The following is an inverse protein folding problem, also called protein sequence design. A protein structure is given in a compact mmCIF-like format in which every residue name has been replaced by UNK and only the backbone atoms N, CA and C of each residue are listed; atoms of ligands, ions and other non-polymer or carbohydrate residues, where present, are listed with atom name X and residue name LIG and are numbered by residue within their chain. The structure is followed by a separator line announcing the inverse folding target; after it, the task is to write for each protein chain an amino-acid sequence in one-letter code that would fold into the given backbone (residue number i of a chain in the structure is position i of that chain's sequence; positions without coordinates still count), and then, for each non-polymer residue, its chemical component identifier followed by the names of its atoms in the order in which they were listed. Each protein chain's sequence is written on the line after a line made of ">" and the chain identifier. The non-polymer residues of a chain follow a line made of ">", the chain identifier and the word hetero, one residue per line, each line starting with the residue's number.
data_IF_039745695517
#
_entry.id   IF_039745695517
#
_cell.length_a   1.000
_cell.length_b   1.000
_cell.length_c   1.000
_cell.angle_alpha   90.00
_cell.angle_beta   90.00
_cell.angle_gamma   90.00
#
_symmetry.space_group_name_H-M   'P 1'
#
loop_
_entity.id
_entity.type
_entity.pdbx_description
1 polymer ?
#
# COMPACT_ATOMS: atom_id res chain seq x y z
N UNK A 1 2.29 -14.39 -3.00
CA UNK A 1 2.77 -14.37 -4.67
C UNK A 1 3.34 -15.30 -4.74
N UNK A 2 3.58 -15.11 -6.30
CA UNK A 2 4.41 -16.44 -7.24
C UNK A 2 5.73 -16.19 -7.73
N UNK A 3 6.23 -17.32 -7.83
CA UNK A 3 7.74 -16.94 -8.33
C UNK A 3 8.14 -16.57 -9.42
N UNK A 4 7.06 -15.91 -10.11
CA UNK A 4 6.99 -15.38 -11.89
C UNK A 4 6.42 -13.93 -11.29
N UNK A 5 5.88 -13.93 -10.39
CA UNK A 5 4.48 -12.50 -10.08
C UNK A 5 4.32 -12.26 -8.53
N UNK A 6 5.11 -11.60 -7.95
CA UNK A 6 5.10 -11.27 -6.80
C UNK A 6 4.47 -10.01 -6.04
N UNK A 7 3.66 -9.92 -5.32
CA UNK A 7 2.90 -8.70 -5.03
C UNK A 7 2.86 -8.72 -3.49
N UNK A 8 3.33 -7.49 -3.07
CA UNK A 8 3.47 -6.85 -1.88
C UNK A 8 2.11 -5.89 -1.55
N UNK A 9 1.31 -6.57 -0.85
CA UNK A 9 0.10 -5.05 -0.30
C UNK A 9 1.03 -4.74 0.68
N UNK A 10 0.73 -2.96 0.30
CA UNK A 10 1.33 -2.50 1.40
C UNK A 10 0.33 -1.55 2.39
N UNK A 11 0.73 -1.20 3.39
CA UNK A 11 -0.34 -0.32 4.30
C UNK A 11 0.58 0.65 4.94
N UNK A 12 -0.32 1.59 5.11
CA UNK A 12 0.49 2.61 5.92
C UNK A 12 -0.76 2.94 7.60
N UNK A 13 -0.55 2.97 8.38
CA UNK A 13 -1.08 3.40 10.05
C UNK A 13 -1.77 3.96 9.78
N UNK A 14 -2.23 5.24 9.13
CA UNK A 14 -2.42 6.72 9.38
C UNK A 14 -3.72 6.95 7.44
N UNK A 15 -3.37 5.50 6.92
CA UNK A 15 -4.51 5.51 5.98
C UNK A 15 -5.91 5.16 6.11
N UNK A 16 -6.56 6.31 6.32
CA UNK A 16 -7.68 6.30 6.72
C UNK A 16 -9.02 7.15 5.84
N UNK A 17 -9.92 6.52 5.39
CA UNK A 17 -11.01 7.50 4.68
C UNK A 17 -11.78 8.09 5.71
N UNK A 18 -12.24 9.31 5.19
CA UNK A 18 -13.54 10.23 6.21
C UNK A 18 -12.57 11.55 6.35
N UNK A 19 -13.43 12.74 6.54
CA UNK A 19 -12.86 13.88 7.19
C UNK A 19 -13.53 14.11 8.78
N UNK A 20 -13.38 14.98 9.41
CA UNK A 20 -13.33 15.25 10.64
C UNK A 20 -14.96 14.93 11.08
N UNK A 21 -14.87 14.08 11.89
CA UNK A 21 -15.69 13.20 12.32
C UNK A 21 -16.23 14.04 13.18
N UNK A 22 -17.76 14.98 13.72
CA UNK A 22 -18.67 15.92 14.64
C UNK A 22 -18.93 15.06 15.41
N UNK A 23 -18.55 13.67 16.04
CA UNK A 23 -19.23 12.99 17.32
C UNK A 23 -20.76 12.40 17.05
N UNK A 24 -21.21 13.43 16.45
CA UNK A 24 -22.61 12.87 16.25
C UNK A 24 -23.32 11.74 15.42
N UNK A 25 -23.76 11.18 16.58
CA UNK A 25 -24.19 9.39 16.55
C UNK A 25 -25.39 9.23 15.81
N UNK A 26 -26.41 10.69 15.61
CA UNK A 26 -27.78 10.37 15.79
C UNK A 26 -28.73 10.03 16.95
N UNK A 27 -28.40 9.85 17.48
CA UNK A 27 -28.97 8.98 19.14
C UNK A 27 -29.20 10.28 19.62
N UNK A 28 -30.15 11.12 19.74
CA UNK A 28 -30.37 11.90 20.75
C UNK A 28 -31.09 11.20 21.98
N UNK A 29 -31.29 11.76 22.94
CA UNK A 29 -31.97 11.08 24.56
C UNK A 29 -33.53 10.74 24.32
N UNK A 30 -34.04 11.24 23.27
CA UNK A 30 -35.58 10.44 22.69
C UNK A 30 -35.21 9.07 22.00
N UNK A 31 -34.46 9.59 21.20
CA UNK A 31 -33.90 7.92 20.85
C UNK A 31 -33.50 6.53 21.43
N UNK A 32 -32.94 6.88 22.77
CA UNK A 32 -32.12 6.02 23.60
C UNK A 32 -33.39 5.93 24.82
N UNK A 33 -34.85 6.84 24.67
CA UNK A 33 -35.60 6.78 25.72
C UNK A 33 -36.51 6.00 25.10
N UNK A 34 -36.91 5.86 23.88
CA UNK A 34 -37.77 5.00 22.89
C UNK A 34 -37.51 3.64 22.67
N UNK A 35 -36.43 3.49 22.80
CA UNK A 35 -34.86 2.22 22.58
C UNK A 35 -35.67 1.25 24.11
N UNK A 36 -35.47 1.90 25.22
CA UNK A 36 -35.62 1.91 26.33
C UNK A 36 -36.89 1.22 26.96
N UNK A 37 -37.73 1.98 26.29
CA UNK A 37 -39.30 1.70 26.35
C UNK A 37 -39.71 0.16 25.78
N UNK A 38 -39.08 -0.13 24.53
CA UNK A 38 -39.42 -0.44 24.02
C UNK A 38 -38.87 -2.10 24.55
N UNK A 39 -37.99 -2.13 25.02
CA UNK A 39 -36.89 -3.23 25.60
C UNK A 39 -37.82 -3.34 26.83
N UNK A 40 -37.76 -2.85 27.52
CA UNK A 40 -38.53 -2.60 28.71
C UNK A 40 -40.07 -3.49 28.09
N UNK A 41 -40.76 -3.18 27.49
CA UNK A 41 -41.74 -4.21 26.91
C UNK A 41 -41.83 -5.29 26.59
N UNK A 42 -40.41 -5.74 26.78
CA UNK A 42 -39.57 -6.83 25.89
C UNK A 42 -39.86 -6.96 24.59
N UNK A 43 -39.87 -5.64 23.69
CA UNK A 43 -40.17 -5.84 22.32
C UNK A 43 -38.35 -5.59 21.96
N UNK A 44 -37.85 -6.50 21.96
CA UNK A 44 -35.89 -6.39 22.07
C UNK A 44 -35.46 -5.42 20.48
N UNK A 45 -36.62 -6.60 19.63
CA UNK A 45 -35.98 -6.39 18.07
C UNK A 45 -36.85 -5.20 17.62
N UNK A 46 -37.58 -4.68 18.07
CA UNK A 46 -38.20 -3.23 17.96
C UNK A 46 -37.22 -2.05 18.46
N UNK A 47 -36.46 -2.26 19.61
CA UNK A 47 -35.60 -1.50 20.54
C UNK A 47 -34.16 -1.65 19.53
N UNK A 48 -33.71 -2.26 18.70
CA UNK A 48 -32.60 -2.81 18.07
C UNK A 48 -32.60 -1.70 17.00
N UNK A 49 -33.59 -2.01 16.40
CA UNK A 49 -33.62 -1.27 15.33
C UNK A 49 -34.13 -0.10 14.91
N UNK A 50 -34.41 0.61 16.13
CA UNK A 50 -34.85 2.13 16.74
C UNK A 50 -33.00 2.83 16.61
N UNK A 51 -32.83 1.69 16.89
CA UNK A 51 -30.57 1.84 17.34
C UNK A 51 -30.37 1.90 16.18
N UNK A 52 -30.71 0.62 15.35
CA UNK A 52 -29.15 0.47 14.43
C UNK A 52 -29.87 1.58 13.12
N UNK A 53 -31.14 1.78 12.81
CA UNK A 53 -31.50 3.04 11.81
C UNK A 53 -30.52 4.67 12.22
N UNK A 54 -30.56 4.33 13.38
CA UNK A 54 -29.80 5.68 13.62
C UNK A 54 -28.61 6.09 13.80
N UNK A 55 -27.88 4.94 13.86
CA UNK A 55 -26.15 4.66 13.81
C UNK A 55 -26.19 4.85 12.19
N UNK A 56 -26.78 4.00 11.53
CA UNK A 56 -26.78 4.04 10.07
C UNK A 56 -27.07 5.02 9.31
N UNK A 57 -27.62 5.87 9.90
CA UNK A 57 -27.86 7.46 9.69
C UNK A 57 -26.97 8.13 10.25
N UNK A 58 -25.74 7.88 11.07
CA UNK A 58 -24.60 8.58 11.02
C UNK A 58 -24.14 8.75 10.34
N UNK A 59 -24.04 9.57 9.87
CA UNK A 59 -22.77 9.42 7.93
C UNK A 59 -21.45 9.72 9.19
N UNK A 60 -20.38 8.87 8.05
CA UNK A 60 -18.94 9.24 8.84
C UNK A 60 -18.65 7.38 9.66
N UNK A 61 -18.48 6.50 9.30
CA UNK A 61 -17.92 5.62 9.70
C UNK A 61 -16.23 5.77 9.16
N UNK A 62 -15.13 6.25 9.69
CA UNK A 62 -13.80 5.85 8.78
C UNK A 62 -13.22 4.62 8.65
N UNK A 63 -12.45 4.39 7.62
CA UNK A 63 -12.10 2.97 6.95
C UNK A 63 -10.82 3.00 6.61
N UNK A 64 -10.28 2.22 7.58
CA UNK A 64 -8.59 1.71 6.82
C UNK A 64 -8.77 1.44 5.74
N UNK A 65 -7.66 1.70 5.08
CA UNK A 65 -7.24 1.85 3.86
C UNK A 65 -6.52 1.34 2.86
N UNK A 66 -6.03 0.60 1.91
CA UNK A 66 -4.99 0.03 1.79
C UNK A 66 -4.21 1.28 0.85
N UNK A 67 -2.40 1.54 0.93
CA UNK A 67 -1.88 1.91 -0.07
C UNK A 67 -2.01 1.97 -1.24
N UNK A 68 -1.95 0.33 -1.99
CA UNK A 68 -1.87 -0.26 -2.64
C UNK A 68 -0.77 -1.37 -3.03
N UNK A 69 -0.59 -1.78 -3.88
CA UNK A 69 0.57 -3.26 -4.18
C UNK A 69 1.21 -3.06 -5.03
N UNK A 70 2.87 -3.37 -4.46
CA UNK A 70 4.16 -3.72 -4.96
C UNK A 70 4.31 -4.16 -5.36
N UNK A 71 4.48 -4.41 -7.15
CA UNK A 71 4.49 -5.82 -8.05
C UNK A 71 5.57 -5.64 -8.92
N UNK A 72 6.18 -7.09 -8.56
CA UNK A 72 7.28 -7.64 -9.51
C UNK A 72 7.18 -8.53 -9.93
N UNK A 73 7.35 -8.41 -11.61
CA UNK A 73 7.04 -9.51 -12.54
C UNK A 73 8.50 -9.98 -13.23
N UNK A 74 8.47 -10.68 -13.03
CA UNK A 74 9.94 -11.35 -14.08
C UNK A 74 9.17 -11.24 -15.64
N UNK A 75 9.84 -11.05 -17.03
CA UNK A 75 9.51 -10.91 -17.65
C UNK A 75 10.68 -11.60 -18.55
N UNK A 76 10.03 -12.32 -20.13
CA UNK A 76 10.87 -12.90 -20.59
C UNK A 76 12.02 -12.05 -21.61
N UNK A 77 13.20 -12.44 -21.79
CA UNK A 77 14.27 -11.45 -22.66
C UNK A 77 13.98 -10.93 -24.28
N UNK A 78 12.53 -11.51 -24.35
CA UNK A 78 12.29 -11.34 -25.70
C UNK A 78 11.04 -9.95 -25.78
N UNK A 79 11.34 -9.06 -25.06
CA UNK A 79 10.38 -7.77 -25.07
C UNK A 79 11.05 -7.09 -25.92
N UNK A 80 10.26 -6.46 -26.83
CA UNK A 80 10.38 -5.16 -27.78
C UNK A 80 10.19 -4.08 -26.86
N UNK A 81 11.59 -3.40 -26.84
CA UNK A 81 11.27 -1.90 -26.22
C UNK A 81 10.07 -0.85 -26.93
N UNK A 82 9.75 -1.26 -28.54
CA UNK A 82 8.89 -0.11 -29.28
C UNK A 82 7.47 0.19 -28.94
N UNK A 83 7.37 -0.32 -27.72
CA UNK A 83 6.06 0.58 -27.26
C UNK A 83 4.97 -0.67 -27.04
N UNK A 84 5.24 -2.10 -26.93
CA UNK A 84 4.12 -3.38 -26.70
C UNK A 84 3.80 -3.19 -25.49
N UNK A 85 2.35 -2.94 -24.95
CA UNK A 85 2.04 -3.25 -23.72
C UNK A 85 2.64 -4.50 -23.08
N UNK A 86 2.75 -3.98 -21.71
CA UNK A 86 3.35 -5.50 -20.78
C UNK A 86 2.78 -6.77 -20.88
N UNK A 87 2.84 -7.57 -21.93
CA UNK A 87 2.30 -9.16 -21.10
C UNK A 87 3.25 -9.26 -19.90
N UNK A 88 2.47 -9.53 -19.09
CA UNK A 88 3.10 -9.79 -17.79
C UNK A 88 2.97 -11.54 -18.29
N UNK A 89 4.51 -12.13 -17.30
CA UNK A 89 4.69 -13.77 -17.61
C UNK A 89 3.32 -14.09 -17.61
N UNK A 90 2.95 -14.59 -18.87
CA UNK A 90 1.94 -15.60 -19.52
C UNK A 90 1.57 -16.99 -18.47
N UNK A 91 0.51 -16.19 -17.64
CA UNK A 91 0.33 -18.15 -16.71
C UNK A 91 0.70 -19.18 -17.25
N UNK A 92 0.94 -19.44 -18.58
CA UNK A 92 0.94 -20.67 -19.33
C UNK A 92 2.93 -20.80 -20.17
N UNK A 93 3.42 -19.93 -19.40
CA UNK A 93 5.06 -19.89 -19.61
C UNK A 93 5.43 -21.15 -18.76
N UNK A 94 5.89 -22.30 -19.64
CA UNK A 94 6.90 -23.51 -18.73
C UNK A 94 8.03 -23.17 -18.31
N UNK A 95 7.69 -22.17 -17.80
CA UNK A 95 9.03 -21.69 -16.00
C UNK A 95 8.91 -23.24 -15.07
N UNK A 96 9.95 -23.52 -15.12
CA UNK A 96 10.06 -24.61 -14.04
C UNK A 96 10.44 -24.11 -12.80
N UNK A 97 9.73 -24.42 -11.42
CA UNK A 97 10.45 -24.22 -10.60
C UNK A 97 10.02 -25.15 -9.59
N UNK A 98 11.52 -25.03 -8.49
CA UNK A 98 12.01 -26.19 -7.96
C UNK A 98 12.24 -25.93 -6.16
N UNK A 99 12.46 -26.37 -5.52
CA UNK A 99 13.12 -26.56 -4.02
C UNK A 99 12.55 -25.51 -3.74
N UNK A 100 10.76 -24.58 -3.57
CA UNK A 100 10.46 -23.58 -3.54
C UNK A 100 9.86 -23.40 -1.82
N UNK A 101 10.89 -23.07 -0.88
CA UNK A 101 10.12 -22.41 0.33
C UNK A 101 10.41 -21.10 0.84
N UNK A 102 9.17 -20.74 1.66
CA UNK A 102 9.23 -19.37 2.19
C UNK A 102 8.92 -19.34 3.66
N UNK A 103 9.17 -18.49 4.28
CA UNK A 103 9.28 -18.45 5.55
C UNK A 103 9.40 -17.34 6.38
N UNK A 104 8.73 -16.93 7.33
CA UNK A 104 8.56 -15.90 8.27
C UNK A 104 9.08 -15.66 9.43
N UNK A 105 10.54 -15.17 9.82
CA UNK A 105 11.31 -15.32 11.19
C UNK A 105 10.53 -14.08 11.91
N UNK A 106 9.84 -14.70 12.79
CA UNK A 106 8.95 -13.88 13.70
C UNK A 106 9.80 -13.49 15.06
N UNK A 107 11.09 -14.14 15.11
CA UNK A 107 12.27 -13.10 16.39
C UNK A 107 12.84 -11.95 15.60
N UNK A 108 13.13 -12.03 14.40
CA UNK A 108 13.62 -11.18 13.22
C UNK A 108 12.90 -10.33 12.57
N UNK A 109 11.29 -10.57 12.21
CA UNK A 109 10.30 -9.96 11.61
C UNK A 109 10.84 -9.82 9.96
N UNK A 110 11.24 -11.02 9.18
CA UNK A 110 12.02 -10.72 8.04
C UNK A 110 10.88 -11.88 7.53
N UNK A 111 10.99 -11.21 6.56
CA UNK A 111 10.55 -12.73 5.43
C UNK A 111 11.77 -13.27 4.15
N UNK A 112 11.70 -14.26 3.90
CA UNK A 112 12.30 -14.54 3.14
C UNK A 112 11.86 -15.85 2.19
N UNK A 113 12.52 -15.89 1.16
CA UNK A 113 12.08 -17.13 0.39
C UNK A 113 13.01 -17.60 -0.62
N UNK A 114 13.69 -18.89 -0.81
CA UNK A 114 14.13 -19.37 -2.29
C UNK A 114 13.79 -20.73 -2.55
N UNK A 115 14.29 -20.50 -3.77
CA UNK A 115 13.45 -21.28 -5.23
C UNK A 115 14.66 -21.74 -6.08
N UNK A 116 14.66 -22.54 -7.16
CA UNK A 116 15.54 -22.83 -7.99
C UNK A 116 14.55 -22.54 -9.59
N UNK A 117 14.46 -21.38 -9.93
CA UNK A 117 13.56 -20.92 -11.34
C UNK A 117 14.25 -21.30 -12.67
N UNK A 118 14.00 -22.09 -13.30
CA UNK A 118 14.65 -22.53 -14.74
C UNK A 118 16.52 -22.40 -14.20
N UNK A 119 16.34 -23.38 -13.84
CA UNK A 119 18.11 -23.94 -12.44
C UNK A 119 18.61 -22.76 -12.19
N UNK A 120 17.96 -21.40 -12.30
CA UNK A 120 18.53 -20.26 -11.55
C UNK A 120 18.45 -20.74 -10.00
N UNK A 121 19.28 -20.28 -9.23
CA UNK A 121 18.90 -20.20 -7.95
C UNK A 121 18.71 -18.88 -7.22
N UNK A 122 17.30 -18.00 -6.91
CA UNK A 122 16.48 -17.62 -6.38
C UNK A 122 16.60 -17.36 -5.03
N UNK A 123 16.96 -16.16 -4.42
CA UNK A 123 16.65 -15.90 -2.51
C UNK A 123 15.79 -14.30 -2.83
N UNK A 124 14.63 -13.91 -2.09
CA UNK A 124 14.47 -13.03 -1.90
C UNK A 124 14.18 -12.55 -0.38
N UNK A 125 14.29 -11.48 -0.24
CA UNK A 125 14.57 -10.99 1.64
C UNK A 125 13.35 -9.64 1.89
N UNK A 126 12.84 -9.69 2.91
CA UNK A 126 11.65 -8.59 2.95
C UNK A 126 11.52 -8.24 4.31
N UNK A 127 11.36 -6.98 4.73
CA UNK A 127 11.54 -6.27 6.15
C UNK A 127 10.78 -4.92 6.17
N UNK A 128 10.38 -4.54 6.71
CA UNK A 128 10.08 -3.53 7.31
C UNK A 128 10.64 -2.57 8.31
N UNK A 129 11.59 -1.96 8.33
CA UNK A 129 12.28 -1.12 9.38
C UNK A 129 11.35 -0.07 10.16
N UNK A 130 11.60 -0.28 11.51
CA UNK A 130 11.32 0.93 11.99
C UNK A 130 11.58 1.35 12.28
N UNK A 131 13.07 1.53 12.70
CA UNK A 131 14.18 2.50 12.53
C UNK A 131 14.11 3.49 11.39
N UNK A 132 14.24 3.18 10.08
CA UNK A 132 14.52 3.56 9.00
C UNK A 132 12.75 4.35 8.34
N UNK A 133 11.68 3.42 8.79
CA UNK A 133 10.57 3.79 8.50
C UNK A 133 10.02 3.89 6.73
N UNK A 134 10.62 2.12 6.70
CA UNK A 134 10.24 1.59 5.35
C UNK A 134 10.68 0.51 4.96
N UNK A 135 10.15 0.15 3.77
CA UNK A 135 10.74 -0.66 2.88
C UNK A 135 11.52 -1.16 2.90
N UNK A 136 12.60 -2.53 3.01
CA UNK A 136 13.61 -3.32 2.16
C UNK A 136 13.37 -4.37 1.51
N UNK A 137 13.08 -4.69 0.26
CA UNK A 137 12.83 -5.70 -0.51
C UNK A 137 14.17 -6.02 -1.22
N UNK A 138 14.93 -7.53 -1.23
CA UNK A 138 16.23 -7.96 -1.87
C UNK A 138 15.74 -9.22 -2.88
N UNK A 139 15.99 -9.49 -3.73
CA UNK A 139 16.20 -10.34 -4.85
C UNK A 139 17.57 -10.72 -5.30
N UNK A 140 18.29 -12.18 -5.39
CA UNK A 140 19.54 -12.24 -5.50
C UNK A 140 19.22 -13.64 -6.49
N UNK A 141 20.06 -13.49 -7.68
CA UNK A 141 19.52 -14.73 -8.60
C UNK A 141 21.48 -15.21 -8.96
N UNK A 142 21.15 -16.44 -9.09
CA UNK A 142 22.43 -16.89 -9.73
C UNK A 142 23.17 -16.94 -11.16
N UNK A 143 22.14 -16.36 -11.81
CA UNK A 143 21.50 -16.30 -13.45
C UNK A 143 20.98 -15.11 -13.59
N UNK A 144 21.83 -13.45 -14.47
CA UNK A 144 20.93 -12.87 -14.90
C UNK A 144 19.09 -12.83 -15.02
N UNK A 145 18.29 -11.99 -14.85
CA UNK A 145 17.49 -12.16 -14.98
C UNK A 145 16.59 -10.85 -15.17
N UNK A 146 15.52 -10.44 -16.17
CA UNK A 146 14.74 -9.25 -16.13
C UNK A 146 13.54 -9.23 -15.38
N UNK A 147 13.00 -8.09 -14.92
CA UNK A 147 12.09 -8.04 -14.14
C UNK A 147 11.25 -6.43 -13.70
N UNK A 148 10.15 -6.15 -14.11
CA UNK A 148 9.51 -5.23 -13.91
C UNK A 148 8.96 -4.52 -12.35
N UNK A 149 8.71 -3.76 -11.77
CA UNK A 149 8.69 -2.88 -10.73
C UNK A 149 7.98 -1.84 -10.82
N UNK A 150 6.60 -2.25 -10.71
CA UNK A 150 5.63 -1.09 -10.28
C UNK A 150 4.59 -1.31 -9.06
N UNK A 151 3.50 0.00 -8.90
CA UNK A 151 2.93 -0.13 -8.38
C UNK A 151 1.34 0.51 -8.87
N UNK A 152 0.56 -0.15 -7.68
CA UNK A 152 -1.37 0.31 -8.53
C UNK A 152 -1.54 0.55 -6.92
N UNK A 153 -2.91 0.81 -7.26
CA UNK A 153 -4.02 1.35 -5.81
C UNK A 153 -5.13 1.87 -6.02
N UNK A 154 -5.89 1.85 -5.42
CA UNK A 154 -7.18 2.17 -5.78
C UNK A 154 -7.26 3.72 -5.58
N UNK A 155 -6.43 4.67 -4.40
CA UNK A 155 -6.18 5.52 -4.10
C UNK A 155 -5.17 6.49 -4.98
N UNK A 156 -4.29 5.41 -5.59
CA UNK A 156 -2.86 6.26 -5.77
C UNK A 156 -3.51 7.45 -7.42
N UNK A 157 -3.39 8.25 -7.10
CA UNK A 157 -3.64 9.44 -8.68
C UNK A 157 -2.30 9.44 -9.49
N UNK A 158 -1.84 9.46 -9.06
CA UNK A 158 -0.09 9.55 -9.80
C UNK A 158 1.04 8.97 -9.97
N UNK A 159 1.65 8.30 -10.91
CA UNK A 159 2.46 7.46 -10.69
C UNK A 159 3.80 8.20 -11.58
N UNK A 160 5.31 8.25 -10.85
CA UNK A 160 5.79 8.90 -11.70
C UNK A 160 7.48 7.91 -11.81
N UNK A 161 7.81 7.84 -12.72
CA UNK A 161 8.94 6.50 -12.95
C UNK A 161 10.00 6.95 -13.53
N UNK A 162 10.73 7.43 -13.05
CA UNK A 162 12.27 7.92 -13.54
C UNK A 162 13.66 7.48 -13.36
N UNK A 163 13.94 6.99 -13.92
CA UNK A 163 15.34 5.64 -14.27
C UNK A 163 14.92 4.76 -13.40
N UNK A 164 15.44 5.22 -12.13
CA UNK A 164 15.56 4.05 -10.92
C UNK A 164 14.83 4.70 -9.56
N UNK A 165 13.93 5.14 -9.72
CA UNK A 165 13.17 5.87 -8.83
C UNK A 165 11.77 6.16 -8.91
N UNK A 166 11.06 6.00 -8.12
CA UNK A 166 9.54 6.22 -8.20
C UNK A 166 8.92 7.02 -6.92
N UNK A 167 7.57 7.73 -7.11
CA UNK A 167 6.76 8.57 -6.44
C UNK A 167 5.31 8.17 -7.08
N UNK A 168 4.76 8.35 -6.17
CA UNK A 168 3.29 7.48 -5.91
C UNK A 168 2.40 8.73 -5.32
N UNK A 169 1.51 9.13 -5.82
CA UNK A 169 0.83 10.49 -5.03
C UNK A 169 -0.57 10.21 -5.11
N UNK A 170 -0.98 10.63 -3.89
CA UNK A 170 -2.83 9.81 -3.88
C UNK A 170 -3.40 10.10 -2.40
N UNK A 171 -5.06 10.27 -3.22
CA UNK A 171 -5.47 10.97 -1.72
C UNK A 171 -7.02 9.62 -1.34
N UNK A 172 -7.01 9.39 0.04
CA UNK A 172 -8.24 8.77 0.50
C UNK A 172 -9.53 9.55 0.34
N UNK A 173 -10.81 9.05 -0.04
CA UNK A 173 -11.87 9.58 0.34
C UNK A 173 -12.40 10.43 1.03
N UNK A 174 -13.11 11.52 1.42
CA UNK A 174 -13.29 12.25 2.18
C UNK A 174 -14.64 11.80 2.81
N UNK A 175 -15.54 11.06 2.59
CA UNK A 175 -16.58 10.19 3.29
C UNK A 175 -16.87 9.45 2.32
N UNK A 176 -16.39 8.10 2.78
CA UNK A 176 -17.22 6.79 2.43
C UNK A 176 -18.09 6.29 3.32
N UNK A 177 -19.26 6.24 3.14
CA UNK A 177 -20.50 5.55 4.12
C UNK A 177 -20.04 3.79 4.12
N UNK A 178 -19.93 3.27 5.57
CA UNK A 178 -19.89 2.16 5.06
C UNK A 178 -20.34 1.16 4.42
N UNK A 179 -21.60 1.65 3.80
CA UNK A 179 -22.24 0.80 2.41
C UNK A 179 -21.27 0.91 1.43
N UNK A 180 -20.69 1.89 0.87
CA UNK A 180 -20.11 1.27 -0.11
C UNK A 180 -18.46 0.65 0.16
N UNK A 181 -18.11 0.48 1.38
CA UNK A 181 -17.20 -0.53 1.33
C UNK A 181 -17.69 -2.07 1.26
N UNK A 182 -18.77 -2.01 1.98
CA UNK A 182 -19.36 -3.28 2.63
C UNK A 182 -19.64 -4.00 0.64
N UNK A 183 -20.10 -3.13 0.01
CA UNK A 183 -20.68 -3.42 -1.29
C UNK A 183 -19.46 -3.25 -2.45
N UNK A 184 -18.39 -2.64 -1.95
CA UNK A 184 -17.13 -3.04 -2.74
C UNK A 184 -17.78 -1.81 -3.88
N UNK A 185 -17.95 -0.84 -3.86
CA UNK A 185 -18.62 -0.12 -4.93
C UNK A 185 -17.06 1.13 -5.01
N UNK A 186 -16.30 0.96 -5.49
CA UNK A 186 -15.11 2.76 -5.58
C UNK A 186 -15.49 3.31 -6.08
N UNK A 187 -16.27 3.56 -7.31
CA UNK A 187 -16.87 4.37 -8.06
C UNK A 187 -17.87 4.97 -6.54
N UNK A 188 -18.09 4.91 -5.89
CA UNK A 188 -19.09 5.60 -4.62
C UNK A 188 -18.43 7.00 -3.97
N UNK A 189 -16.80 6.59 -4.10
CA UNK A 189 -15.86 7.21 -2.89
C UNK A 189 -16.16 8.47 -3.65
N UNK A 190 -16.47 9.64 -2.04
CA UNK A 190 -16.38 10.48 -2.40
C UNK A 190 -14.78 11.72 -2.08
N UNK A 191 -15.09 12.34 -3.45
CA UNK A 191 -13.35 12.86 -2.75
C UNK A 191 -14.01 14.51 -3.28
N UNK A 192 -13.83 15.38 -2.14
CA UNK A 192 -14.73 16.61 -2.25
C UNK A 192 -14.01 18.19 -2.56
N UNK A 193 -13.93 18.80 -3.57
CA UNK A 193 -12.87 19.74 -3.78
C UNK A 193 -12.61 20.54 -2.50
N UNK A 194 -13.70 20.87 -1.17
CA UNK A 194 -13.08 21.47 -0.37
C UNK A 194 -12.41 20.58 0.72
N UNK A 195 -10.99 22.01 0.99
CA UNK A 195 -10.06 21.00 1.97
C UNK A 195 -11.00 20.86 3.14
N UNK A 196 -11.29 21.12 3.77
CA UNK A 196 -12.03 20.69 5.04
C UNK A 196 -12.44 19.49 4.66
N UNK A 197 -12.98 18.77 3.72
CA UNK A 197 -13.83 17.61 3.49
C UNK A 197 -12.92 16.51 2.85
N UNK A 198 -11.95 17.21 2.17
CA UNK A 198 -10.89 15.85 2.08
C UNK A 198 -10.45 15.20 3.03
N UNK A 199 -10.00 14.04 2.38
CA UNK A 199 -9.32 12.72 3.06
C UNK A 199 -7.67 13.00 3.21
N UNK A 200 -7.14 12.06 4.22
CA UNK A 200 -5.66 12.08 3.91
C UNK A 200 -5.44 11.86 2.31
N UNK A 201 -4.66 12.99 2.63
CA UNK A 201 -2.93 12.85 1.17
C UNK A 201 -1.82 11.72 1.77
N UNK A 202 -1.42 11.04 0.56
CA UNK A 202 -0.28 10.28 0.64
C UNK A 202 0.66 10.56 -0.25
N UNK A 203 1.74 10.38 -0.14
CA UNK A 203 3.15 10.34 -0.89
C UNK A 203 3.65 9.44 -0.49
N UNK A 204 3.85 8.01 -1.54
CA UNK A 204 5.53 7.03 -1.64
C UNK A 204 6.27 7.59 -2.25
N UNK A 205 7.88 7.40 -2.06
CA UNK A 205 8.71 7.40 -2.74
C UNK A 205 9.50 6.10 -2.55
N UNK A 206 10.20 5.96 -3.75
CA UNK A 206 11.43 4.66 -3.31
C UNK A 206 11.91 4.80 -4.48
N UNK A 207 13.27 3.95 -4.15
CA UNK A 207 14.47 3.51 -5.08
C UNK A 207 14.74 2.09 -5.30
N UNK A 208 15.14 1.77 -6.74
CA UNK A 208 15.40 0.66 -7.49
C UNK A 208 17.15 0.69 -7.55
N UNK A 209 17.97 -0.44 -6.89
CA UNK A 209 19.00 -0.29 -7.38
C UNK A 209 19.24 -1.91 -7.99
N UNK A 210 20.29 -1.96 -9.05
CA UNK A 210 20.54 -3.29 -9.66
C UNK A 210 22.24 -3.49 -9.37
N UNK A 211 22.00 -5.06 -9.80
CA UNK A 211 23.39 -5.66 -10.08
C UNK A 211 23.16 -6.15 -11.39
N UNK A 212 24.19 -5.39 -11.75
CA UNK A 212 24.33 -5.73 -13.45
C UNK A 212 23.38 -4.92 -14.26
N UNK A 213 23.54 -5.33 -15.49
CA UNK A 213 22.36 -4.83 -16.13
C UNK A 213 21.79 -3.63 -16.43
N UNK A 214 20.58 -2.84 -16.86
CA UNK A 214 20.44 -1.58 -16.67
C UNK A 214 19.02 -1.58 -16.75
N UNK A 215 18.51 -0.68 -15.44
CA UNK A 215 17.25 0.04 -14.88
C UNK A 215 16.62 1.03 -16.09
N UNK A 216 15.60 1.43 -16.79
CA UNK A 216 15.02 1.84 -17.40
C UNK A 216 13.63 2.33 -16.81
N UNK A 217 12.91 3.47 -16.37
CA UNK A 217 11.59 3.96 -16.09
C UNK A 217 11.05 4.35 -17.21
N UNK A 218 9.68 4.25 -17.06
CA UNK A 218 8.46 4.13 -18.02
C UNK A 218 7.36 4.55 -17.53
N UNK A 219 6.13 4.97 -18.03
CA UNK A 219 4.74 5.04 -17.49
C UNK A 219 4.64 3.73 -17.17
N UNK A 220 4.88 2.46 -17.20
CA UNK A 220 4.07 1.03 -17.15
C UNK A 220 5.49 0.64 -15.51
N UNK A 221 6.26 1.51 -15.40
CA UNK A 221 6.83 1.03 -14.21
C UNK A 221 9.28 1.25 -14.70
N UNK A 222 9.23 0.46 -13.32
CA UNK A 222 11.20 0.35 -13.89
C UNK A 222 11.45 -0.82 -14.26
N UNK A 223 11.78 -0.97 -15.15
CA UNK A 223 11.95 -2.31 -16.13
C UNK A 223 13.51 -2.49 -15.98
N UNK A 224 13.81 -3.75 -15.43
CA UNK A 224 15.54 -3.91 -14.80
C UNK A 224 15.67 -5.20 -15.89
N UNK A 225 16.69 -4.87 -16.47
CA UNK A 225 16.83 -6.10 -17.50
C UNK A 225 18.32 -6.98 -17.30
N UNK A 226 18.56 -7.61 -17.42
CA UNK A 226 19.89 -8.67 -17.36
C UNK A 226 20.54 -8.51 -16.29
N UNK A 227 19.78 -8.29 -14.67
CA UNK A 227 20.03 -7.96 -13.55
C UNK A 227 20.39 -9.13 -12.75
N UNK A 228 22.13 -9.38 -12.04
CA UNK A 228 21.47 -10.70 -10.60
C UNK A 228 20.93 -10.18 -9.97
N UNK A 229 21.02 -9.09 -9.26
CA UNK A 229 20.51 -8.41 -7.77
C UNK A 229 19.38 -6.58 -8.08
N UNK A 230 18.35 -7.27 -7.55
CA UNK A 230 17.58 -5.74 -7.50
C UNK A 230 17.08 -5.37 -5.78
N UNK A 231 17.63 -4.28 -5.65
CA UNK A 231 16.90 -4.16 -4.21
C UNK A 231 15.77 -2.82 -4.13
N UNK A 232 14.91 -2.87 -3.48
CA UNK A 232 14.25 -2.17 -3.37
C UNK A 232 14.11 -1.43 -2.22
N UNK A 233 13.92 0.17 -1.76
CA UNK A 233 13.74 1.06 -0.54
C UNK A 233 12.44 1.41 -1.25
N UNK A 234 11.38 1.53 0.08
CA UNK A 234 10.28 2.65 0.05
C UNK A 234 9.88 2.59 0.50
N UNK A 235 9.49 4.53 1.61
CA UNK A 235 9.12 4.98 2.59
C UNK A 235 7.41 5.89 2.15
N UNK A 236 6.64 5.48 2.78
CA UNK A 236 5.00 6.45 2.56
C UNK A 236 5.01 7.28 3.61
N UNK A 237 4.58 8.52 3.18
CA UNK A 237 3.73 9.24 4.23
C UNK A 237 2.58 9.90 4.11
N UNK A 238 2.05 10.36 5.09
CA UNK A 238 0.51 11.00 5.06
C UNK A 238 0.76 12.44 5.56
N UNK A 239 -0.37 12.97 5.15
CA UNK A 239 -0.51 14.44 5.77
C UNK A 239 -1.23 14.04 6.82
N UNK A 240 -1.88 13.23 7.85
CA UNK A 240 -2.39 13.11 9.24
C UNK A 240 -0.88 13.36 9.89
N UNK A 241 -1.48 14.62 10.68
CA UNK A 241 -0.80 15.49 11.63
C UNK A 241 -0.66 15.19 13.15
N UNK A 242 -1.71 13.73 14.07
CA UNK A 242 -2.25 13.40 14.92
C UNK A 242 -3.53 13.91 15.18
N UNK A 243 -4.10 12.67 16.20
CA UNK A 243 -5.43 13.09 16.67
C UNK A 243 -5.47 14.81 17.52
N UNK A 244 -4.57 15.21 17.98
CA UNK A 244 -4.49 16.55 18.90
C UNK A 244 -4.51 17.97 17.71
N UNK A 245 -4.66 17.68 16.59
CA UNK A 245 -4.59 18.81 16.09
C UNK A 245 -6.06 18.68 14.77
N UNK A 246 -6.36 19.90 14.62
CA UNK A 246 -7.64 20.09 13.66
C UNK A 246 -7.17 19.56 12.49
N UNK A 247 -8.01 18.89 11.80
CA UNK A 247 -8.13 18.36 10.14
C UNK A 247 -7.51 18.91 9.23
N UNK A 248 -8.19 20.77 9.10
CA UNK A 248 -7.72 21.56 8.29
C UNK A 248 -6.03 21.61 8.69
N UNK A 249 -5.22 21.18 9.31
CA UNK A 249 -3.84 21.60 9.65
C UNK A 249 -3.21 20.47 9.45
N UNK A 250 -3.30 19.52 8.47
CA UNK A 250 -2.95 18.81 7.48
C UNK A 250 -1.16 19.10 7.67
N UNK A 251 -0.51 18.15 6.78
CA UNK A 251 0.91 18.39 6.61
C UNK A 251 0.81 18.82 4.91
N UNK A 252 1.14 19.58 4.60
CA UNK A 252 1.16 19.89 3.25
C UNK A 252 2.45 18.77 2.53
N UNK A 253 2.12 18.52 0.98
CA UNK A 253 3.24 18.07 0.62
C UNK A 253 4.36 17.97 0.19
N UNK A 254 4.67 19.59 0.60
CA UNK A 254 5.75 19.69 0.69
C UNK A 254 6.65 19.51 2.43
N UNK A 255 5.44 19.44 3.31
CA UNK A 255 6.34 18.85 4.63
C UNK A 255 6.32 17.40 4.65
N UNK A 256 5.63 16.86 3.57
CA UNK A 256 5.16 15.52 3.36
C UNK A 256 6.40 14.61 3.04
N UNK A 257 7.20 15.36 1.28
CA UNK A 257 8.29 15.18 0.99
C UNK A 257 9.78 15.29 1.50
N UNK A 258 9.55 16.38 2.78
CA UNK A 258 10.71 16.68 3.89
C UNK A 258 11.01 15.14 4.79
N UNK A 259 10.10 14.90 5.07
CA UNK A 259 9.56 13.73 6.29
C UNK A 259 10.30 12.47 5.23
N UNK A 260 9.94 12.35 3.79
CA UNK A 260 10.32 11.06 3.01
C UNK A 260 11.75 11.18 2.78
N UNK A 261 12.23 12.50 3.20
CA UNK A 261 13.80 12.43 2.67
C UNK A 261 14.84 12.05 3.20
N UNK A 262 13.97 12.43 4.61
CA UNK A 262 14.60 12.36 6.24
C UNK A 262 14.80 10.22 6.08
N UNK A 263 13.45 9.80 5.63
CA UNK A 263 13.42 8.67 5.51
C UNK A 263 14.19 7.81 5.00
N UNK A 264 14.16 8.33 3.50
CA UNK A 264 15.26 7.41 2.09
C UNK A 264 16.93 7.83 2.59
N UNK A 265 16.95 8.82 3.08
CA UNK A 265 18.17 9.18 3.98
C UNK A 265 18.90 7.46 4.48
N UNK A 266 17.79 7.62 5.76
CA UNK A 266 18.05 6.74 6.91
C UNK A 266 17.92 5.12 5.71
N UNK A 267 17.12 4.91 4.83
CA UNK A 267 17.00 3.66 3.91
C UNK A 267 18.23 3.56 3.05
N UNK A 268 18.93 4.43 3.08
CA UNK A 268 19.93 4.49 2.19
C UNK A 268 21.05 4.02 2.18
N UNK A 269 21.64 3.56 3.97
CA UNK A 269 22.23 2.21 4.41
C UNK A 269 22.62 1.31 3.77
N UNK A 270 23.67 0.89 4.04
CA UNK A 270 23.61 -1.29 3.72
C UNK A 270 22.33 -1.94 3.91
N UNK A 271 22.37 -2.53 2.90
CA UNK A 271 21.21 -4.15 3.56
C UNK A 271 21.44 -4.21 4.64
N UNK A 272 22.73 -5.32 5.13
CA UNK A 272 23.31 -5.35 6.43
C UNK A 272 22.89 -4.47 7.21
N UNK A 273 22.67 -3.80 7.14
CA UNK A 273 22.90 -2.53 8.76
C UNK A 273 21.60 -2.60 8.62
N UNK A 274 20.36 -2.12 7.63
CA UNK A 274 18.94 -1.85 8.00
C UNK A 274 18.79 -3.08 8.62
N UNK A 275 19.34 -4.45 8.30
CA UNK A 275 18.50 -5.75 8.86
C UNK A 275 19.05 -6.02 10.11
N UNK A 276 20.52 -5.85 10.57
CA UNK A 276 20.63 -5.79 12.03
C UNK A 276 20.04 -4.90 13.45
N UNK A 277 19.89 -3.47 12.42
CA UNK A 277 19.02 -2.59 13.18
C UNK A 277 17.96 -2.79 13.40
N UNK A 278 17.20 -3.65 12.37
CA UNK A 278 15.71 -4.10 12.66
C UNK A 278 15.02 -5.28 13.55
#
# INVERSE_FOLDING_TARGET
>A
GAPDHEVLQLNEDTLWSGSPYSGQTGLSPEVVKQAGELAKAGKYEEAKMVIEKKLEEAEDVQVYLPFGDLHLDFVEDNYDADGGTFAGASPDSDTSVTDYERCLDLDRAVAFEHYVRNEAKVTRTCFISAPAQGLVYQINSSRPFSILVHCDGAFIREKDYKENHFTLTGICPGRSGLKVIKENKPEEFLFPDEPELQGVHFIGEGCVTAEGGRATGSADGILLEHVTGVEIRMAIRTSFRGFDKAYTRQYSDTEIRYMLADDLEKLSRPFEELLDEH
#
